data_IF_759537315292
#
_entry.id   IF_759537315292
#
_cell.length_a   1.000
_cell.length_b   1.000
_cell.length_c   1.000
_cell.angle_alpha   90.00
_cell.angle_beta   90.00
_cell.angle_gamma   90.00
#
_symmetry.space_group_name_H-M   'P 1'
#
loop_
_entity.id
_entity.type
_entity.pdbx_description
1 polymer ?
#
# COMPACT_ATOMS: atom_id res chain seq x y z
N UNK A 1 -9.22 18.78 67.03
CA UNK A 1 -8.07 17.55 66.14
C UNK A 1 -9.69 16.78 65.47
N UNK A 2 -10.21 17.34 64.26
CA UNK A 2 -10.00 17.44 62.63
C UNK A 2 -8.96 16.41 61.86
N UNK A 3 -9.65 15.18 62.10
CA UNK A 3 -9.34 14.62 60.56
C UNK A 3 -10.44 13.95 59.94
N UNK A 4 -10.27 15.06 59.31
CA UNK A 4 -10.73 15.18 57.41
C UNK A 4 -10.48 13.98 56.93
N UNK A 5 -10.75 12.57 56.95
CA UNK A 5 -10.30 11.78 56.28
C UNK A 5 -10.54 12.33 54.43
N UNK A 6 -8.91 12.32 53.91
CA UNK A 6 -8.78 13.07 52.77
C UNK A 6 -9.18 11.70 51.86
N UNK A 7 -10.34 11.51 51.54
CA UNK A 7 -11.07 10.76 50.34
C UNK A 7 -10.39 11.21 48.95
N UNK A 8 -9.72 10.28 48.74
CA UNK A 8 -9.25 10.55 47.25
C UNK A 8 -10.08 10.64 46.67
N UNK A 9 -10.60 11.83 45.83
CA UNK A 9 -11.37 12.16 44.37
C UNK A 9 -10.38 11.15 43.29
N UNK A 10 -11.16 9.94 42.75
CA UNK A 10 -11.05 9.44 41.61
C UNK A 10 -11.63 10.35 40.78
N UNK A 11 -10.77 11.36 40.02
CA UNK A 11 -10.63 12.45 39.19
C UNK A 11 -11.54 11.68 38.32
N UNK A 12 -12.81 12.33 37.33
CA UNK A 12 -13.44 11.69 36.43
C UNK A 12 -12.71 10.81 35.32
N UNK A 13 -13.12 9.27 35.24
CA UNK A 13 -12.88 8.44 33.76
C UNK A 13 -13.76 10.28 32.81
N UNK A 14 -12.91 10.38 32.31
CA UNK A 14 -13.43 11.47 31.07
C UNK A 14 -13.59 10.16 29.92
N UNK A 15 -15.21 10.30 29.83
CA UNK A 15 -15.97 9.21 29.11
C UNK A 15 -14.85 9.56 27.76
N UNK A 16 -14.23 8.94 27.46
CA UNK A 16 -14.02 8.61 26.09
C UNK A 16 -14.75 9.14 25.07
N UNK A 17 -15.51 9.95 24.37
CA UNK A 17 -16.11 10.66 23.12
C UNK A 17 -16.69 9.50 22.07
N UNK A 18 -17.17 9.60 21.64
CA UNK A 18 -16.89 9.06 19.88
C UNK A 18 -15.68 9.12 19.47
N UNK A 19 -14.97 10.25 19.17
CA UNK A 19 -13.97 10.70 18.83
C UNK A 19 -12.66 9.99 19.70
N UNK A 20 -12.28 9.10 20.79
CA UNK A 20 -11.65 8.64 21.48
C UNK A 20 -11.30 7.16 21.22
N UNK A 21 -12.68 6.48 20.60
CA UNK A 21 -12.86 5.13 19.87
C UNK A 21 -12.48 5.03 18.51
N UNK A 22 -12.53 6.32 18.09
CA UNK A 22 -12.15 6.74 16.63
C UNK A 22 -10.74 6.60 16.47
N UNK A 23 -9.97 6.95 17.20
CA UNK A 23 -8.83 6.85 17.55
C UNK A 23 -7.94 5.83 17.89
N UNK A 24 -8.74 5.15 19.01
CA UNK A 24 -8.38 3.87 19.72
C UNK A 24 -8.39 2.72 18.10
N UNK A 25 -9.41 2.72 17.62
CA UNK A 25 -9.70 1.64 16.17
C UNK A 25 -8.77 2.39 14.93
N UNK A 26 -8.36 3.31 15.38
CA UNK A 26 -6.89 3.82 13.77
C UNK A 26 -5.81 3.33 14.36
N UNK A 27 -5.53 3.33 15.57
CA UNK A 27 -4.63 2.49 16.65
C UNK A 27 -4.36 0.90 15.82
N UNK A 28 -5.21 0.28 16.44
CA UNK A 28 -5.45 -0.97 16.24
C UNK A 28 -5.39 -1.88 14.54
N UNK A 29 -5.92 -0.84 13.92
CA UNK A 29 -5.71 -0.64 12.28
C UNK A 29 -3.84 -1.04 12.17
N UNK A 30 -3.24 0.25 12.52
CA UNK A 30 -2.02 0.65 12.40
C UNK A 30 -1.19 -0.59 12.92
N UNK A 31 -1.72 -1.52 13.95
CA UNK A 31 -1.50 -2.51 14.55
C UNK A 31 -1.40 -3.50 14.21
N UNK A 32 -2.66 -3.91 13.27
CA UNK A 32 -2.90 -4.97 12.58
C UNK A 32 -2.20 -4.87 11.20
N UNK A 33 -2.23 -4.18 10.83
CA UNK A 33 -1.17 -3.82 9.19
C UNK A 33 -0.18 -4.00 9.33
N UNK A 34 1.05 -3.78 10.62
CA UNK A 34 1.86 -4.33 10.67
C UNK A 34 2.01 -5.64 10.84
N UNK A 35 1.68 -6.37 11.18
CA UNK A 35 1.27 -7.56 10.95
C UNK A 35 1.15 -8.59 9.87
N UNK A 36 0.62 -7.58 8.51
CA UNK A 36 1.03 -7.97 7.47
C UNK A 36 2.79 -7.66 7.33
N UNK A 37 2.78 -8.93 7.30
CA UNK A 37 4.64 -8.89 6.77
C UNK A 37 4.92 -7.98 5.44
N UNK A 38 5.58 -6.44 6.30
CA UNK A 38 5.78 -5.50 4.82
C UNK A 38 7.19 -5.98 4.48
N UNK A 39 7.12 -6.46 3.35
CA UNK A 39 8.37 -7.07 2.53
C UNK A 39 9.35 -6.12 2.65
N UNK A 40 10.90 -6.23 2.59
CA UNK A 40 11.83 -5.43 2.53
C UNK A 40 11.98 -4.71 1.34
N UNK A 41 12.78 -3.20 2.03
CA UNK A 41 12.31 -2.58 0.37
C UNK A 41 13.43 -3.11 -1.00
N UNK A 42 14.30 -4.05 0.02
CA UNK A 42 14.83 -4.77 -1.07
C UNK A 42 13.98 -5.28 -1.98
N UNK A 43 13.00 -6.23 -1.12
CA UNK A 43 12.39 -7.22 -2.34
C UNK A 43 11.68 -6.55 -2.83
N UNK A 44 10.82 -4.88 -2.36
CA UNK A 44 9.99 -4.33 -3.59
C UNK A 44 10.88 -4.22 -4.79
N UNK A 45 12.26 -3.53 -4.29
CA UNK A 45 13.20 -3.27 -6.04
C UNK A 45 13.15 -3.71 -7.02
N UNK A 46 13.31 -5.22 -6.35
CA UNK A 46 13.79 -5.98 -6.70
C UNK A 46 12.65 -7.00 -7.81
N UNK A 47 11.73 -6.92 -7.51
CA UNK A 47 9.99 -7.50 -8.00
C UNK A 47 9.45 -6.53 -8.95
N UNK A 48 9.86 -5.11 -9.01
CA UNK A 48 9.19 -3.58 -9.71
C UNK A 48 10.42 -3.73 -11.01
N UNK A 49 11.65 -3.88 -10.20
CA UNK A 49 12.96 -4.31 -11.43
C UNK A 49 12.42 -4.89 -12.37
N UNK A 50 12.27 -6.19 -11.73
CA UNK A 50 12.17 -7.40 -12.79
C UNK A 50 10.85 -7.66 -13.63
N UNK A 51 9.47 -6.88 -13.50
CA UNK A 51 8.56 -6.65 -13.91
C UNK A 51 8.68 -5.49 -14.73
N UNK A 52 9.56 -4.46 -14.67
CA UNK A 52 10.08 -3.75 -15.30
C UNK A 52 10.30 -3.99 -16.85
N UNK A 53 11.56 -4.57 -16.56
CA UNK A 53 12.44 -5.35 -17.57
C UNK A 53 11.31 -6.33 -18.37
N UNK A 54 10.35 -6.93 -17.63
CA UNK A 54 9.73 -7.85 -18.51
C UNK A 54 9.04 -7.09 -19.67
N UNK A 55 8.19 -6.24 -19.34
CA UNK A 55 7.53 -5.41 -19.86
C UNK A 55 7.89 -4.66 -21.11
N UNK A 56 9.28 -3.92 -20.92
CA UNK A 56 10.28 -3.61 -21.77
C UNK A 56 10.45 -4.44 -22.86
N UNK A 57 10.55 -5.58 -22.55
CA UNK A 57 10.81 -6.98 -23.57
C UNK A 57 9.50 -7.15 -24.73
N UNK A 58 8.27 -7.28 -24.03
CA UNK A 58 7.49 -7.67 -24.39
C UNK A 58 7.00 -6.70 -25.34
N UNK A 59 7.32 -5.21 -25.07
CA UNK A 59 6.78 -3.96 -25.73
C UNK A 59 7.85 -3.49 -27.10
N UNK A 60 9.14 -4.29 -26.90
CA UNK A 60 10.30 -4.41 -27.58
C UNK A 60 9.74 -5.27 -28.69
N UNK A 61 9.46 -6.92 -28.20
CA UNK A 61 9.01 -7.59 -29.04
C UNK A 61 7.62 -7.43 -29.72
N UNK A 62 6.95 -6.55 -29.76
CA UNK A 62 5.11 -6.91 -30.03
C UNK A 62 5.96 -5.02 -31.57
N UNK A 63 6.73 -4.14 -30.77
CA UNK A 63 6.92 -3.20 -31.57
C UNK A 63 8.09 -3.92 -33.18
N UNK A 64 8.69 -4.39 -32.66
CA UNK A 64 9.16 -5.34 -34.19
C UNK A 64 7.81 -6.25 -34.82
N UNK A 65 7.09 -6.81 -33.78
CA UNK A 65 6.04 -7.58 -34.88
C UNK A 65 5.08 -6.95 -35.42
N UNK A 66 4.73 -5.61 -34.76
CA UNK A 66 3.51 -4.30 -35.61
C UNK A 66 4.53 -4.14 -36.86
N UNK A 67 5.39 -3.79 -36.99
CA UNK A 67 6.67 -3.04 -37.56
C UNK A 67 6.93 -4.08 -38.88
N UNK A 68 6.77 -5.60 -38.47
CA UNK A 68 7.07 -6.61 -39.87
C UNK A 68 5.49 -6.83 -39.99
N UNK A 69 4.55 -6.58 -39.24
CA UNK A 69 2.94 -6.66 -39.58
C UNK A 69 2.74 -5.44 -40.81
N UNK A 70 2.84 -4.23 -40.37
CA UNK A 70 2.98 -3.27 -41.22
C UNK A 70 3.63 -3.09 -42.87
N UNK A 71 5.08 -3.54 -42.90
CA UNK A 71 5.68 -4.20 -44.17
C UNK A 71 4.96 -5.44 -44.87
N UNK A 72 4.27 -6.26 -44.34
CA UNK A 72 3.55 -7.27 -45.09
C UNK A 72 2.31 -6.89 -45.68
N UNK A 73 1.72 -5.64 -44.44
CA UNK A 73 0.30 -5.58 -45.13
C UNK A 73 0.29 -4.76 -46.54
N UNK A 74 1.18 -3.63 -46.10
CA UNK A 74 1.56 -2.69 -46.95
C UNK A 74 2.08 -3.38 -48.66
N UNK A 75 2.82 -4.51 -48.58
CA UNK A 75 3.17 -5.82 -49.62
C UNK A 75 1.45 -6.06 -50.31
N UNK A 76 1.27 -6.82 -49.18
CA UNK A 76 0.11 -7.25 -49.77
C UNK A 76 -1.07 -7.07 -50.51
N UNK A 77 -1.72 -5.72 -50.00
CA UNK A 77 -2.18 -4.66 -49.96
C UNK A 77 -2.01 -3.64 -51.18
N UNK A 78 -1.03 -3.09 -51.30
CA UNK A 78 -0.07 -2.15 -52.22
C UNK A 78 0.21 -2.56 -53.67
N UNK A 79 -0.34 -4.04 -53.77
CA UNK A 79 0.29 -5.09 -55.14
C UNK A 79 -1.49 -4.48 -55.87
#
# INVERSE_FOLDING_TARGET
MSESEVLPSHEGEARKGVFGRARAFLHDISVELRKVIWPTRRELSVYTTVVLIFILFITAFITVLDFGFGQITLFLFGS
#
